data_IF_308260274726
#
_entry.id   IF_308260274726
#
_cell.length_a   1.000
_cell.length_b   1.000
_cell.length_c   1.000
_cell.angle_alpha   90.00
_cell.angle_beta   90.00
_cell.angle_gamma   90.00
#
_symmetry.space_group_name_H-M   'P 1'
#
loop_
_entity.id
_entity.type
_entity.pdbx_description
1 polymer ?
#
# COMPACT_ATOMS: atom_id res chain seq x y z
N UNK A 1 -15.43 -43.09 21.13
CA UNK A 1 -16.44 -42.84 20.51
C UNK A 1 -16.53 -41.68 19.66
N UNK A 2 -16.18 -40.85 18.40
CA UNK A 2 -15.78 -39.81 18.13
C UNK A 2 -16.91 -39.18 17.77
N UNK A 3 -17.59 -38.02 17.99
CA UNK A 3 -19.03 -37.58 17.76
C UNK A 3 -18.48 -36.82 16.46
N UNK A 4 -19.38 -36.85 15.24
CA UNK A 4 -19.06 -35.90 14.36
C UNK A 4 -19.29 -34.60 14.07
N UNK A 5 -19.87 -34.03 15.33
CA UNK A 5 -20.55 -32.55 14.91
C UNK A 5 -19.91 -31.47 15.22
N UNK A 6 -18.66 -31.48 15.09
CA UNK A 6 -17.81 -30.13 15.73
C UNK A 6 -16.98 -29.37 13.96
N UNK A 7 -17.76 -29.35 13.05
CA UNK A 7 -16.88 -29.01 11.82
C UNK A 7 -17.49 -27.36 11.49
N UNK A 8 -18.57 -27.45 12.38
CA UNK A 8 -18.98 -26.17 12.06
C UNK A 8 -18.99 -24.99 12.80
N UNK A 9 -18.73 -25.45 13.52
CA UNK A 9 -18.19 -24.24 15.22
C UNK A 9 -16.90 -23.60 15.03
N UNK A 10 -16.10 -24.45 14.59
CA UNK A 10 -14.84 -23.81 14.06
C UNK A 10 -14.94 -22.90 13.03
N UNK A 11 -15.32 -23.37 12.06
CA UNK A 11 -15.81 -22.27 10.66
C UNK A 11 -16.29 -20.94 11.23
N UNK A 12 -17.41 -21.20 11.90
CA UNK A 12 -18.17 -19.34 12.78
C UNK A 12 -17.40 -19.05 13.30
N UNK A 13 -16.45 -19.74 14.34
CA UNK A 13 -15.67 -18.96 15.05
C UNK A 13 -14.38 -18.37 14.15
N UNK A 14 -13.72 -18.77 13.08
CA UNK A 14 -12.69 -18.10 12.69
C UNK A 14 -13.33 -17.14 11.59
N UNK A 15 -14.49 -16.96 10.87
CA UNK A 15 -15.32 -16.72 10.42
C UNK A 15 -15.88 -14.96 10.98
N UNK A 16 -16.05 -15.26 12.09
CA UNK A 16 -16.02 -14.08 13.43
C UNK A 16 -14.75 -13.29 13.42
N UNK A 17 -13.87 -14.37 13.85
CA UNK A 17 -12.55 -13.57 14.17
C UNK A 17 -12.20 -13.02 13.02
N UNK A 18 -12.25 -12.98 11.71
CA UNK A 18 -11.68 -12.52 10.51
C UNK A 18 -12.37 -11.14 10.05
N UNK A 19 -13.79 -11.30 10.77
CA UNK A 19 -14.44 -10.32 10.26
C UNK A 19 -14.39 -8.82 11.76
N UNK A 20 -14.14 -9.45 12.71
CA UNK A 20 -13.22 -8.25 13.87
C UNK A 20 -12.36 -8.06 13.27
N UNK A 21 -10.96 -8.58 13.03
CA UNK A 21 -10.27 -8.13 12.50
C UNK A 21 -10.22 -7.81 11.40
N UNK A 22 -10.75 -7.72 10.89
CA UNK A 22 -11.13 -6.45 8.87
C UNK A 22 -11.96 -5.17 9.63
N UNK A 23 -12.82 -5.36 10.96
CA UNK A 23 -13.09 -4.10 10.90
C UNK A 23 -12.16 -3.59 11.95
N UNK A 24 -11.58 -3.90 12.82
CA UNK A 24 -10.36 -3.79 12.92
C UNK A 24 -9.36 -2.68 12.30
N UNK A 25 -9.03 -3.25 11.18
CA UNK A 25 -8.11 -2.43 10.45
C UNK A 25 -9.02 -1.42 9.99
N UNK A 26 -9.94 -1.63 9.01
CA UNK A 26 -10.58 -0.48 8.58
C UNK A 26 -10.68 0.60 9.45
N UNK A 27 -10.94 0.31 10.66
CA UNK A 27 -11.18 1.81 11.63
C UNK A 27 -9.64 1.99 12.14
N UNK A 28 -8.42 1.18 12.16
CA UNK A 28 -7.54 1.62 13.11
C UNK A 28 -6.66 2.11 11.66
N UNK A 29 -6.65 1.22 10.64
CA UNK A 29 -6.07 2.02 8.89
C UNK A 29 -6.34 2.58 8.29
N UNK A 30 -7.76 2.34 7.35
CA UNK A 30 -7.77 2.43 6.47
C UNK A 30 -8.76 4.10 6.74
N UNK A 31 -9.58 4.09 7.47
CA UNK A 31 -9.99 5.48 8.17
C UNK A 31 -9.14 6.37 8.67
N UNK A 32 -8.30 6.00 9.12
CA UNK A 32 -6.72 7.33 9.89
C UNK A 32 -6.28 7.60 8.39
N UNK A 33 -5.72 6.59 7.63
CA UNK A 33 -5.11 6.75 6.55
C UNK A 33 -5.82 7.73 5.67
N UNK A 34 -7.29 7.50 5.20
CA UNK A 34 -7.88 8.47 4.40
C UNK A 34 -8.18 9.78 5.13
N UNK A 35 -8.39 9.83 6.40
CA UNK A 35 -8.59 11.21 7.12
C UNK A 35 -7.13 11.80 6.77
N UNK A 36 -6.03 11.32 7.02
CA UNK A 36 -4.64 12.33 6.36
C UNK A 36 -3.99 12.30 5.16
N UNK A 37 -4.68 11.42 4.15
CA UNK A 37 -4.23 11.38 2.64
C UNK A 37 -4.27 12.55 2.13
N UNK A 38 -5.31 13.77 2.48
CA UNK A 38 -5.19 14.91 1.65
C UNK A 38 -4.24 16.44 2.09
N UNK A 39 -3.75 16.39 3.34
CA UNK A 39 -3.04 16.70 3.96
C UNK A 39 -1.57 16.56 3.71
N UNK A 40 -1.19 15.03 3.91
CA UNK A 40 -0.22 13.97 3.90
C UNK A 40 1.02 14.81 2.66
N UNK A 41 0.45 14.63 1.48
CA UNK A 41 1.49 15.60 0.30
C UNK A 41 1.70 17.62 0.75
N UNK A 42 0.72 17.52 1.37
CA UNK A 42 0.67 19.56 1.55
C UNK A 42 1.96 20.00 2.31
N UNK A 43 1.62 18.70 3.73
CA UNK A 43 2.35 19.79 4.98
C UNK A 43 3.93 19.24 5.46
N UNK A 44 4.12 18.31 4.64
CA UNK A 44 5.64 17.90 4.15
C UNK A 44 6.51 17.98 3.43
N UNK A 45 7.78 18.59 4.04
CA UNK A 45 9.10 18.77 3.39
C UNK A 45 9.83 17.60 2.67
N UNK A 46 9.11 16.29 2.77
CA UNK A 46 9.32 15.04 2.09
C UNK A 46 8.36 15.05 0.63
N UNK A 47 8.63 16.18 -0.19
CA UNK A 47 7.95 16.69 -1.49
C UNK A 47 9.20 15.94 -2.42
N UNK A 48 10.38 16.43 -2.27
CA UNK A 48 11.38 15.35 -2.88
C UNK A 48 11.50 14.16 -2.46
N UNK A 49 11.68 13.47 -3.44
CA UNK A 49 11.53 11.53 -3.75
C UNK A 49 12.56 11.09 -2.94
N UNK A 50 12.79 10.09 -2.79
CA UNK A 50 14.06 9.49 -1.38
C UNK A 50 15.10 9.46 -2.75
N UNK A 51 16.21 10.03 -1.90
CA UNK A 51 17.49 10.20 -2.34
C UNK A 51 18.38 9.02 -2.58
N UNK A 52 17.89 7.77 -2.48
CA UNK A 52 18.28 6.55 -2.86
C UNK A 52 17.66 5.88 -4.08
N UNK A 53 16.54 6.17 -3.83
CA UNK A 53 15.45 5.82 -4.79
C UNK A 53 16.08 6.30 -6.28
N UNK A 54 15.77 7.86 -6.17
CA UNK A 54 16.61 8.84 -6.95
C UNK A 54 17.88 8.24 -7.68
N UNK A 55 18.62 8.06 -6.97
CA UNK A 55 20.07 7.50 -7.18
C UNK A 55 19.85 6.01 -8.17
N UNK A 56 19.05 5.19 -7.85
CA UNK A 56 19.04 3.98 -8.04
C UNK A 56 17.62 4.12 -9.96
N UNK A 57 17.23 5.42 -10.17
CA UNK A 57 16.17 5.70 -11.23
C UNK A 57 17.44 6.19 -12.02
N UNK A 58 18.01 7.32 -12.01
CA UNK A 58 19.11 7.68 -12.71
C UNK A 58 20.19 6.55 -12.84
N UNK A 59 20.58 5.24 -12.56
CA UNK A 59 21.57 4.61 -13.10
C UNK A 59 20.60 3.61 -14.19
N UNK A 60 19.51 3.68 -14.50
CA UNK A 60 18.95 3.09 -15.48
C UNK A 60 19.13 3.30 -16.41
N UNK A 61 18.93 2.25 -17.86
CA UNK A 61 19.19 3.37 -18.94
C UNK A 61 17.99 3.48 -20.16
N UNK A 62 18.15 4.81 -20.71
CA UNK A 62 16.96 5.63 -21.58
C UNK A 62 15.76 4.47 -21.96
N UNK A 63 14.90 4.61 -21.92
CA UNK A 63 13.63 4.16 -22.43
C UNK A 63 13.35 2.90 -21.21
N UNK A 64 13.83 2.70 -20.00
CA UNK A 64 13.83 1.74 -19.12
C UNK A 64 12.25 1.76 -18.69
N UNK A 65 11.59 1.08 -18.65
CA UNK A 65 9.95 0.64 -18.12
C UNK A 65 10.13 -0.41 -16.57
N UNK A 66 9.39 0.54 -15.42
CA UNK A 66 9.19 0.55 -14.20
C UNK A 66 8.27 0.30 -13.47
N UNK A 67 8.04 -0.47 -12.74
CA UNK A 67 6.81 -0.08 -11.87
C UNK A 67 6.77 0.24 -10.61
N UNK A 68 6.11 1.18 -10.04
CA UNK A 68 6.13 1.66 -8.59
C UNK A 68 4.82 1.21 -7.56
N UNK A 69 4.56 0.21 -7.11
CA UNK A 69 3.63 -0.71 -6.28
C UNK A 69 3.62 0.14 -4.97
N UNK A 70 2.87 0.58 -4.79
CA UNK A 70 2.22 1.56 -3.65
C UNK A 70 2.03 2.78 -3.36
N UNK A 71 2.52 3.62 -5.42
CA UNK A 71 3.15 4.43 -5.53
C UNK A 71 2.95 5.83 -4.59
N UNK A 72 1.86 5.76 -3.44
CA UNK A 72 1.39 6.99 -3.02
C UNK A 72 0.92 8.12 -3.98
N UNK A 73 1.40 8.97 -3.71
CA UNK A 73 1.29 10.41 -4.28
C UNK A 73 1.73 10.60 -5.54
N UNK A 74 2.64 9.44 -6.11
CA UNK A 74 3.70 9.48 -6.72
C UNK A 74 4.66 9.76 -6.87
N UNK A 75 5.44 10.24 -6.01
CA UNK A 75 6.84 10.92 -5.40
C UNK A 75 7.86 10.42 -6.35
N UNK A 76 8.28 9.65 -7.11
CA UNK A 76 9.02 8.77 -8.13
C UNK A 76 8.63 8.77 -9.29
N UNK A 77 7.41 9.54 -9.75
CA UNK A 77 6.95 9.05 -11.05
C UNK A 77 7.68 10.27 -12.11
N UNK A 78 7.76 11.28 -11.19
CA UNK A 78 8.20 12.46 -12.42
C UNK A 78 10.18 12.36 -11.66
N UNK A 79 10.58 11.78 -11.22
CA UNK A 79 12.27 11.86 -10.96
C UNK A 79 12.78 12.18 -12.18
N UNK A 80 12.33 11.77 -13.58
CA UNK A 80 13.33 11.58 -15.27
C UNK A 80 12.17 11.48 -16.07
N UNK A 81 12.27 12.17 -17.08
CA UNK A 81 11.44 12.23 -18.33
C UNK A 81 12.07 11.29 -19.28
N UNK A 82 13.05 10.31 -19.15
CA UNK A 82 13.71 9.15 -20.36
C UNK A 82 13.21 8.44 -20.22
N UNK A 83 12.69 8.08 -18.82
CA UNK A 83 12.16 6.63 -18.50
C UNK A 83 10.80 6.41 -18.22
N UNK A 84 10.21 5.53 -18.81
CA UNK A 84 9.13 5.27 -17.94
C UNK A 84 8.48 4.87 -17.01
N UNK A 85 7.21 4.91 -16.17
CA UNK A 85 7.72 4.56 -14.60
C UNK A 85 5.69 4.55 -14.59
N UNK A 86 5.31 3.51 -14.22
CA UNK A 86 3.47 3.49 -13.71
C UNK A 86 3.71 3.37 -12.56
N UNK A 87 2.70 4.24 -12.10
CA UNK A 87 2.65 3.69 -10.36
C UNK A 87 1.11 3.04 -10.48
N UNK A 88 1.21 2.33 -9.08
CA UNK A 88 -0.07 1.34 -8.85
C UNK A 88 -0.19 1.78 -7.35
N UNK A 89 -1.49 2.01 -6.77
CA UNK A 89 -1.94 2.33 -5.59
C UNK A 89 -3.33 1.83 -5.67
N UNK A 90 -4.11 1.55 -3.98
CA UNK A 90 -5.31 1.39 -3.81
C UNK A 90 -6.39 2.15 -4.01
#
# INVERSE_FOLDING_TARGET
MSDPQNTSDTQYTEYAGQHEAIQHEQKHVHDVYQAIAPGFSATRRKRQPWPSVVNFLMKQPKGALGLDIGCGNGRHLSVRSDIILIGLDR
#
